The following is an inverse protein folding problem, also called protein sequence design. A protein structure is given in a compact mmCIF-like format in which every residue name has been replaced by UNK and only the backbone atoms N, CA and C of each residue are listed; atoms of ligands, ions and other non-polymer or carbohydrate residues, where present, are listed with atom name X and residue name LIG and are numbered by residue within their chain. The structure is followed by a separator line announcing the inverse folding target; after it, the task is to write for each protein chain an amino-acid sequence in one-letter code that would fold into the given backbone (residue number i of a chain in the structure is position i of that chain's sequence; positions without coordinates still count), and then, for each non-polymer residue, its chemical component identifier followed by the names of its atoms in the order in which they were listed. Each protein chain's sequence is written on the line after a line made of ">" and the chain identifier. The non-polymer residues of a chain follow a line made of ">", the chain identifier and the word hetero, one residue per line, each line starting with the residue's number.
data_IF_269357849532
#
_entry.id   IF_269357849532
#
_cell.length_a   1.000
_cell.length_b   1.000
_cell.length_c   1.000
_cell.angle_alpha   90.00
_cell.angle_beta   90.00
_cell.angle_gamma   90.00
#
_symmetry.space_group_name_H-M   'P 1'
#
loop_
_entity.id
_entity.type
_entity.pdbx_description
1 polymer ?
2 non-polymer ?
3 non-polymer ?
4 water ?
#
# COMPACT_ATOMS: atom_id res chain seq x y z
N UNK A 6 -22.94 17.66 -14.60
CA UNK A 6 -21.68 18.45 -14.45
C UNK A 6 -20.91 18.03 -13.20
N UNK A 7 -21.66 17.68 -12.16
CA UNK A 7 -21.05 17.25 -10.90
C UNK A 7 -20.11 16.08 -11.12
N UNK A 8 -20.56 15.10 -11.89
CA UNK A 8 -19.75 13.92 -12.17
C UNK A 8 -18.45 14.31 -12.88
N UNK A 9 -18.48 15.42 -13.60
CA UNK A 9 -17.31 15.91 -14.31
C UNK A 9 -16.27 16.35 -13.29
N UNK A 10 -16.74 16.93 -12.20
CA UNK A 10 -15.87 17.42 -11.14
C UNK A 10 -15.09 16.28 -10.47
N UNK A 11 -15.79 15.19 -10.18
CA UNK A 11 -15.15 14.04 -9.54
C UNK A 11 -14.09 13.45 -10.47
N UNK A 12 -14.42 13.36 -11.75
CA UNK A 12 -13.48 12.82 -12.74
C UNK A 12 -12.29 13.76 -12.88
N UNK A 13 -12.56 15.05 -12.78
CA UNK A 13 -11.52 16.07 -12.87
C UNK A 13 -10.57 15.85 -11.69
N UNK A 14 -11.16 15.65 -10.52
CA UNK A 14 -10.40 15.43 -9.30
C UNK A 14 -9.66 14.10 -9.37
N UNK A 15 -10.30 13.11 -9.97
CA UNK A 15 -9.71 11.78 -10.11
C UNK A 15 -8.45 11.91 -10.97
N UNK A 16 -8.54 12.73 -12.01
CA UNK A 16 -7.41 12.93 -12.90
C UNK A 16 -6.22 13.54 -12.15
N UNK A 17 -6.49 14.56 -11.34
CA UNK A 17 -5.44 15.20 -10.56
C UNK A 17 -4.80 14.18 -9.63
N UNK A 18 -5.63 13.33 -9.04
CA UNK A 18 -5.14 12.29 -8.14
C UNK A 18 -4.28 11.30 -8.92
N UNK A 19 -4.76 10.86 -10.08
CA UNK A 19 -3.99 9.91 -10.87
C UNK A 19 -2.65 10.49 -11.32
N UNK A 20 -2.60 11.81 -11.51
CA UNK A 20 -1.35 12.45 -11.93
C UNK A 20 -0.29 12.47 -10.84
N UNK A 21 -0.69 12.15 -9.61
CA UNK A 21 0.25 12.12 -8.49
C UNK A 21 0.48 10.70 -7.98
N UNK A 22 -0.28 9.74 -8.50
CA UNK A 22 -0.14 8.35 -8.08
C UNK A 22 1.26 7.80 -8.35
N UNK A 23 1.77 7.03 -7.39
CA UNK A 23 3.08 6.40 -7.49
C UNK A 23 2.85 4.95 -7.92
N UNK A 24 2.83 4.71 -9.23
CA UNK A 24 2.57 3.37 -9.75
C UNK A 24 3.61 2.38 -9.28
N UNK A 25 4.70 2.93 -8.77
CA UNK A 25 5.88 2.23 -8.31
C UNK A 25 5.93 1.83 -6.83
N UNK A 26 5.07 2.45 -6.02
CA UNK A 26 5.03 2.17 -4.58
C UNK A 26 3.83 1.26 -4.28
N UNK A 27 4.11 -0.01 -4.05
CA UNK A 27 3.08 -1.02 -3.81
C UNK A 27 2.97 -1.39 -2.34
N UNK A 28 1.76 -1.69 -1.89
CA UNK A 28 1.57 -2.11 -0.51
C UNK A 28 0.91 -3.49 -0.50
N UNK A 29 1.39 -4.36 0.38
CA UNK A 29 0.84 -5.71 0.51
C UNK A 29 0.45 -5.88 1.98
N UNK A 30 -0.84 -6.11 2.23
CA UNK A 30 -1.35 -6.30 3.58
C UNK A 30 -1.40 -7.80 3.85
N UNK A 31 -0.54 -8.25 4.76
CA UNK A 31 -0.45 -9.66 5.08
C UNK A 31 -1.27 -10.04 6.29
N UNK A 32 -2.46 -10.57 6.03
CA UNK A 32 -3.37 -11.02 7.07
C UNK A 32 -3.71 -9.97 8.12
N UNK A 33 -4.20 -8.81 7.68
CA UNK A 33 -4.59 -7.76 8.62
C UNK A 33 -5.89 -8.20 9.28
N UNK A 34 -5.86 -8.30 10.60
CA UNK A 34 -6.99 -8.74 11.40
C UNK A 34 -8.36 -8.13 11.14
N UNK A 35 -8.62 -6.96 11.71
CA UNK A 35 -9.94 -6.34 11.56
C UNK A 35 -10.11 -5.34 10.43
N UNK A 36 -11.35 -5.19 9.99
CA UNK A 36 -11.67 -4.29 8.90
C UNK A 36 -11.44 -2.82 9.19
N UNK A 37 -11.48 -2.42 10.46
CA UNK A 37 -11.25 -1.02 10.80
C UNK A 37 -9.80 -0.68 10.45
N UNK A 38 -8.87 -1.57 10.81
CA UNK A 38 -7.46 -1.32 10.50
C UNK A 38 -7.26 -1.40 8.99
N UNK A 39 -7.91 -2.37 8.34
CA UNK A 39 -7.75 -2.50 6.90
C UNK A 39 -8.25 -1.24 6.17
N UNK A 40 -9.42 -0.74 6.57
CA UNK A 40 -9.97 0.45 5.93
C UNK A 40 -9.07 1.66 6.14
N UNK A 41 -8.48 1.76 7.33
CA UNK A 41 -7.59 2.86 7.63
C UNK A 41 -6.36 2.78 6.73
N UNK A 42 -5.89 1.56 6.48
CA UNK A 42 -4.73 1.36 5.61
C UNK A 42 -5.07 1.78 4.18
N UNK A 43 -6.29 1.49 3.75
CA UNK A 43 -6.70 1.88 2.40
C UNK A 43 -6.66 3.40 2.30
N UNK A 44 -7.19 4.08 3.32
CA UNK A 44 -7.20 5.54 3.35
C UNK A 44 -5.78 6.09 3.29
N UNK A 45 -4.87 5.47 4.03
CA UNK A 45 -3.48 5.90 4.06
C UNK A 45 -2.79 5.69 2.71
N UNK A 46 -3.12 4.59 2.04
CA UNK A 46 -2.54 4.32 0.72
C UNK A 46 -2.94 5.45 -0.22
N UNK A 47 -4.22 5.78 -0.20
CA UNK A 47 -4.78 6.84 -1.03
C UNK A 47 -4.08 8.18 -0.76
N UNK A 48 -3.82 8.45 0.52
CA UNK A 48 -3.18 9.69 0.94
C UNK A 48 -1.77 9.90 0.41
N UNK A 49 -0.96 8.84 0.38
CA UNK A 49 0.41 8.97 -0.09
C UNK A 49 0.62 8.72 -1.57
N UNK A 50 -0.44 8.38 -2.28
CA UNK A 50 -0.29 8.15 -3.71
C UNK A 50 -0.14 6.70 -4.12
N UNK A 51 -0.45 5.78 -3.22
CA UNK A 51 -0.35 4.37 -3.57
C UNK A 51 -1.53 4.02 -4.47
N UNK A 52 -1.24 3.33 -5.57
CA UNK A 52 -2.27 2.94 -6.52
C UNK A 52 -2.66 1.47 -6.41
N UNK A 53 -1.73 0.63 -5.98
CA UNK A 53 -2.01 -0.80 -5.86
C UNK A 53 -1.82 -1.35 -4.45
N UNK A 54 -2.88 -1.95 -3.92
CA UNK A 54 -2.87 -2.55 -2.59
C UNK A 54 -3.29 -4.01 -2.76
N UNK A 55 -2.42 -4.94 -2.40
CA UNK A 55 -2.72 -6.36 -2.48
C UNK A 55 -2.90 -6.84 -1.06
N UNK A 56 -3.68 -7.91 -0.88
CA UNK A 56 -3.89 -8.42 0.47
C UNK A 56 -4.13 -9.93 0.49
N UNK A 57 -3.76 -10.54 1.61
CA UNK A 57 -3.91 -11.97 1.84
C UNK A 57 -4.67 -12.07 3.16
N UNK A 58 -5.75 -12.84 3.19
CA UNK A 58 -6.50 -12.95 4.44
C UNK A 58 -7.00 -14.36 4.74
N UNK A 59 -7.25 -14.61 6.02
CA UNK A 59 -7.72 -15.91 6.49
C UNK A 59 -8.99 -16.36 5.77
N UNK A 60 -9.15 -17.67 5.63
CA UNK A 60 -10.30 -18.25 4.95
C UNK A 60 -10.57 -17.48 3.67
N UNK A 61 -9.86 -17.84 2.60
CA UNK A 61 -10.03 -17.13 1.35
C UNK A 61 -9.40 -15.77 1.54
N UNK A 62 -10.22 -14.78 1.90
CA UNK A 62 -9.80 -13.40 2.16
C UNK A 62 -10.87 -12.39 1.76
N UNK A 63 -12.13 -12.80 1.82
CA UNK A 63 -13.23 -11.91 1.47
C UNK A 63 -13.23 -10.71 2.42
N UNK A 64 -12.47 -9.68 2.05
CA UNK A 64 -12.36 -8.47 2.87
C UNK A 64 -13.50 -7.49 2.62
N UNK A 65 -14.14 -7.05 3.69
CA UNK A 65 -15.24 -6.10 3.61
C UNK A 65 -14.80 -4.74 4.14
N UNK A 66 -14.62 -3.79 3.23
CA UNK A 66 -14.19 -2.44 3.60
C UNK A 66 -15.37 -1.62 4.13
N UNK A 67 -15.10 -0.79 5.13
CA UNK A 67 -16.13 0.05 5.72
C UNK A 67 -16.12 1.41 5.04
N UNK A 68 -17.19 1.70 4.30
CA UNK A 68 -17.30 2.97 3.58
C UNK A 68 -17.27 4.16 4.54
N UNK A 69 -17.74 3.94 5.77
CA UNK A 69 -17.76 5.01 6.75
C UNK A 69 -16.39 5.33 7.32
N UNK A 70 -15.45 4.39 7.18
CA UNK A 70 -14.09 4.57 7.68
C UNK A 70 -13.12 4.85 6.53
N UNK A 71 -13.47 4.39 5.34
CA UNK A 71 -12.63 4.60 4.17
C UNK A 71 -12.98 5.93 3.52
N UNK A 72 -14.17 6.44 3.83
CA UNK A 72 -14.65 7.71 3.29
C UNK A 72 -14.74 7.66 1.76
N UNK A 73 -14.85 6.45 1.22
CA UNK A 73 -14.95 6.30 -0.22
C UNK A 73 -13.61 6.18 -0.92
N UNK A 74 -12.53 6.29 -0.15
CA UNK A 74 -11.18 6.21 -0.70
C UNK A 74 -10.93 4.84 -1.34
N UNK A 75 -11.62 3.82 -0.84
CA UNK A 75 -11.47 2.47 -1.36
C UNK A 75 -11.75 2.43 -2.86
N UNK A 76 -12.29 3.53 -3.38
CA UNK A 76 -12.63 3.60 -4.79
C UNK A 76 -11.49 4.00 -5.72
N UNK A 77 -10.50 4.73 -5.22
CA UNK A 77 -9.40 5.15 -6.08
C UNK A 77 -8.06 4.45 -5.87
N UNK A 78 -8.12 3.26 -5.28
CA UNK A 78 -6.94 2.43 -5.06
C UNK A 78 -7.37 1.04 -5.55
N UNK A 79 -6.52 0.38 -6.33
CA UNK A 79 -6.85 -0.96 -6.82
C UNK A 79 -6.53 -1.93 -5.69
N UNK A 80 -7.55 -2.63 -5.21
CA UNK A 80 -7.38 -3.59 -4.12
C UNK A 80 -7.56 -4.99 -4.70
N UNK A 81 -6.51 -5.80 -4.60
CA UNK A 81 -6.53 -7.16 -5.14
C UNK A 81 -6.18 -8.24 -4.13
N UNK A 82 -7.07 -9.22 -4.01
CA UNK A 82 -6.88 -10.34 -3.10
C UNK A 82 -5.89 -11.32 -3.73
N UNK A 83 -4.97 -11.84 -2.93
CA UNK A 83 -3.95 -12.78 -3.38
C UNK A 83 -4.10 -14.06 -2.57
N UNK A 84 -3.92 -15.22 -3.21
CA UNK A 84 -4.05 -16.50 -2.51
C UNK A 84 -2.71 -17.06 -2.06
N UNK A 85 -1.64 -16.55 -2.65
CA UNK A 85 -0.29 -17.01 -2.33
C UNK A 85 0.63 -15.79 -2.29
N UNK A 86 0.93 -15.28 -1.08
CA UNK A 86 1.79 -14.11 -0.88
C UNK A 86 3.18 -14.19 -1.50
N UNK A 87 3.92 -15.24 -1.17
CA UNK A 87 5.27 -15.42 -1.68
C UNK A 87 5.31 -15.45 -3.21
N UNK A 88 4.35 -16.13 -3.82
CA UNK A 88 4.30 -16.22 -5.27
C UNK A 88 4.10 -14.83 -5.88
N UNK A 89 3.16 -14.08 -5.34
CA UNK A 89 2.88 -12.74 -5.84
C UNK A 89 4.07 -11.81 -5.62
N UNK A 90 4.65 -11.86 -4.43
CA UNK A 90 5.79 -11.02 -4.12
C UNK A 90 6.99 -11.36 -4.99
N UNK A 91 7.13 -12.63 -5.35
CA UNK A 91 8.24 -13.06 -6.20
C UNK A 91 8.08 -12.46 -7.58
N UNK A 92 6.83 -12.31 -8.02
CA UNK A 92 6.55 -11.73 -9.32
C UNK A 92 7.07 -10.30 -9.36
N UNK A 93 6.86 -9.56 -8.28
CA UNK A 93 7.34 -8.18 -8.22
C UNK A 93 8.85 -8.15 -8.08
N UNK A 94 9.38 -9.05 -7.25
CA UNK A 94 10.82 -9.10 -7.03
C UNK A 94 11.56 -9.34 -8.35
N UNK A 95 11.10 -10.33 -9.11
CA UNK A 95 11.73 -10.64 -10.39
C UNK A 95 11.58 -9.48 -11.38
N UNK A 96 10.64 -8.58 -11.10
CA UNK A 96 10.41 -7.42 -11.96
C UNK A 96 11.25 -6.22 -11.52
N UNK A 97 12.11 -6.42 -10.53
CA UNK A 97 12.96 -5.34 -10.06
C UNK A 97 12.49 -4.59 -8.83
N UNK A 98 11.41 -5.06 -8.21
CA UNK A 98 10.89 -4.40 -7.01
C UNK A 98 11.59 -4.93 -5.76
N UNK A 99 11.98 -4.03 -4.86
CA UNK A 99 12.60 -4.47 -3.62
C UNK A 99 11.44 -4.78 -2.67
N UNK A 100 11.53 -5.90 -1.97
CA UNK A 100 10.49 -6.31 -1.04
C UNK A 100 10.92 -5.88 0.37
N UNK A 101 10.16 -4.95 0.94
CA UNK A 101 10.43 -4.40 2.27
C UNK A 101 9.36 -4.91 3.23
N UNK A 102 9.77 -5.70 4.22
CA UNK A 102 8.80 -6.26 5.15
C UNK A 102 9.02 -5.91 6.61
N UNK A 103 7.93 -5.63 7.31
CA UNK A 103 8.01 -5.32 8.74
C UNK A 103 8.23 -6.65 9.43
N UNK A 104 9.36 -6.78 10.11
CA UNK A 104 9.71 -8.01 10.81
C UNK A 104 10.22 -7.62 12.20
N UNK A 105 9.50 -8.05 13.23
CA UNK A 105 9.85 -7.72 14.61
C UNK A 105 11.01 -8.59 15.06
N UNK A 106 12.21 -8.05 14.92
CA UNK A 106 13.42 -8.78 15.28
C UNK A 106 14.57 -7.80 15.47
N UNK A 107 15.52 -8.17 16.34
CA UNK A 107 16.66 -7.31 16.60
C UNK A 107 17.59 -7.26 15.38
N UNK A 108 17.37 -8.17 14.44
CA UNK A 108 18.18 -8.22 13.22
C UNK A 108 17.67 -7.24 12.16
N UNK A 109 16.44 -6.76 12.34
CA UNK A 109 15.84 -5.83 11.39
C UNK A 109 16.46 -4.44 11.51
N UNK A 110 16.34 -3.64 10.46
CA UNK A 110 16.90 -2.31 10.47
C UNK A 110 15.83 -1.24 10.65
N UNK A 111 16.26 -0.06 11.09
CA UNK A 111 15.38 1.08 11.29
C UNK A 111 14.72 1.36 9.93
N UNK A 112 13.40 1.50 9.92
CA UNK A 112 12.66 1.73 8.68
C UNK A 112 13.12 2.93 7.84
N UNK A 113 13.82 3.87 8.46
CA UNK A 113 14.28 5.04 7.70
C UNK A 113 15.56 4.78 6.90
N UNK A 114 16.13 3.59 7.05
CA UNK A 114 17.36 3.26 6.33
C UNK A 114 17.10 2.74 4.92
N UNK A 115 15.83 2.46 4.62
CA UNK A 115 15.44 1.97 3.31
C UNK A 115 15.23 3.11 2.33
N UNK A 116 15.53 2.86 1.06
CA UNK A 116 15.34 3.86 0.01
C UNK A 116 14.00 3.53 -0.65
N UNK A 117 12.95 4.26 -0.27
CA UNK A 117 11.61 4.01 -0.81
C UNK A 117 11.34 4.67 -2.17
N UNK A 118 12.33 5.36 -2.73
CA UNK A 118 12.14 6.03 -4.02
C UNK A 118 12.27 5.09 -5.22
N UNK A 119 12.81 3.90 -5.00
CA UNK A 119 12.95 2.92 -6.08
C UNK A 119 11.71 2.03 -6.05
N UNK A 120 11.47 1.25 -7.13
CA UNK A 120 10.29 0.37 -7.14
C UNK A 120 10.29 -0.45 -5.86
N UNK A 121 9.22 -0.31 -5.08
CA UNK A 121 9.12 -0.98 -3.79
C UNK A 121 7.75 -1.56 -3.46
N UNK A 122 7.76 -2.72 -2.81
CA UNK A 122 6.53 -3.33 -2.34
C UNK A 122 6.69 -3.35 -0.82
N UNK A 123 5.88 -2.57 -0.11
CA UNK A 123 5.94 -2.54 1.35
C UNK A 123 4.96 -3.59 1.88
N UNK A 124 5.46 -4.56 2.64
CA UNK A 124 4.60 -5.59 3.20
C UNK A 124 4.42 -5.38 4.69
N UNK A 125 3.16 -5.28 5.12
CA UNK A 125 2.83 -5.08 6.53
C UNK A 125 1.86 -6.19 6.92
N UNK A 126 1.64 -6.39 8.21
CA UNK A 126 0.71 -7.44 8.58
C UNK A 126 0.50 -7.62 10.07
N UNK A 127 -0.38 -8.56 10.41
CA UNK A 127 -0.69 -8.86 11.80
C UNK A 127 -0.27 -10.25 12.23
N UNK A 128 0.78 -10.80 11.63
CA UNK A 128 1.25 -12.11 12.06
C UNK A 128 2.11 -11.81 13.29
N UNK A 129 2.53 -12.85 14.00
CA UNK A 129 3.32 -12.69 15.22
C UNK A 129 4.42 -11.63 15.16
N UNK A 130 5.24 -11.67 14.12
CA UNK A 130 6.33 -10.70 13.99
C UNK A 130 6.11 -9.69 12.86
N UNK A 131 4.85 -9.48 12.49
CA UNK A 131 4.53 -8.55 11.42
C UNK A 131 4.05 -9.36 10.23
N UNK A 132 4.98 -9.72 9.36
CA UNK A 132 4.66 -10.54 8.21
C UNK A 132 4.96 -11.98 8.62
N UNK A 133 4.52 -12.94 7.81
CA UNK A 133 4.77 -14.34 8.12
C UNK A 133 6.22 -14.69 7.84
N UNK A 134 6.69 -15.83 8.37
CA UNK A 134 8.08 -16.23 8.13
C UNK A 134 8.26 -16.57 6.65
N UNK A 135 7.20 -17.05 6.02
CA UNK A 135 7.24 -17.39 4.60
C UNK A 135 7.57 -16.15 3.78
N UNK A 136 6.93 -15.04 4.13
CA UNK A 136 7.16 -13.79 3.42
C UNK A 136 8.53 -13.17 3.72
N UNK A 137 8.92 -13.11 4.99
CA UNK A 137 10.19 -12.51 5.34
C UNK A 137 11.37 -13.23 4.68
N UNK A 138 11.19 -14.51 4.37
CA UNK A 138 12.25 -15.29 3.74
C UNK A 138 12.66 -14.76 2.37
N UNK A 139 11.74 -14.08 1.69
CA UNK A 139 12.02 -13.54 0.37
C UNK A 139 12.23 -12.02 0.35
N UNK A 140 12.15 -11.39 1.51
CA UNK A 140 12.31 -9.94 1.60
C UNK A 140 13.73 -9.46 1.35
N UNK A 141 13.85 -8.26 0.78
CA UNK A 141 15.14 -7.64 0.50
C UNK A 141 15.54 -6.83 1.72
N UNK A 142 14.54 -6.29 2.41
CA UNK A 142 14.77 -5.50 3.61
C UNK A 142 13.79 -5.92 4.71
N UNK A 143 14.29 -6.04 5.93
CA UNK A 143 13.48 -6.39 7.09
C UNK A 143 13.53 -5.15 7.98
N UNK A 144 12.38 -4.53 8.22
CA UNK A 144 12.35 -3.30 9.00
C UNK A 144 11.53 -3.28 10.28
N UNK A 145 11.91 -2.36 11.16
CA UNK A 145 11.21 -2.16 12.42
C UNK A 145 11.13 -0.67 12.65
N UNK A 146 10.18 -0.27 13.48
CA UNK A 146 10.00 1.13 13.84
C UNK A 146 10.51 1.22 15.28
N UNK A 147 11.39 2.19 15.58
CA UNK A 147 11.92 2.31 16.95
C UNK A 147 10.84 2.49 18.02
N UNK A 148 10.98 1.75 19.12
CA UNK A 148 10.03 1.80 20.23
C UNK A 148 10.78 2.14 21.51
N UNK A 149 10.15 2.91 22.39
CA UNK A 149 10.79 3.30 23.64
C UNK A 149 9.94 3.01 24.88
N UNK A 150 8.82 2.31 24.70
CA UNK A 150 7.95 2.02 25.83
C UNK A 150 7.76 0.55 26.14
N UNK A 151 6.63 0.19 26.75
CA UNK A 151 6.39 -1.20 27.09
C UNK A 151 5.90 -2.01 25.89
N UNK A 152 5.12 -1.37 25.02
CA UNK A 152 4.59 -2.06 23.85
C UNK A 152 5.73 -2.52 22.95
N UNK A 153 5.61 -3.73 22.43
CA UNK A 153 6.62 -4.30 21.55
C UNK A 153 6.40 -3.88 20.10
N UNK A 154 5.17 -3.48 19.78
CA UNK A 154 4.85 -3.07 18.42
C UNK A 154 3.71 -2.06 18.41
N UNK A 155 3.47 -1.47 17.24
CA UNK A 155 2.41 -0.48 17.06
C UNK A 155 1.21 -1.12 16.37
N UNK A 156 0.07 -0.43 16.41
CA UNK A 156 -1.13 -0.88 15.71
C UNK A 156 -0.68 -0.95 14.24
N UNK A 157 -1.05 -2.02 13.53
CA UNK A 157 -0.63 -2.18 12.13
C UNK A 157 -0.96 -1.00 11.21
N UNK A 158 -2.12 -0.37 11.40
CA UNK A 158 -2.50 0.76 10.56
C UNK A 158 -1.62 1.98 10.84
N UNK A 159 -1.30 2.19 12.11
CA UNK A 159 -0.46 3.32 12.48
C UNK A 159 0.94 3.11 11.91
N UNK A 160 1.48 1.90 12.07
CA UNK A 160 2.82 1.60 11.56
C UNK A 160 2.87 1.79 10.05
N UNK A 161 1.82 1.35 9.37
CA UNK A 161 1.76 1.47 7.92
C UNK A 161 1.82 2.94 7.51
N UNK A 162 1.10 3.79 8.23
CA UNK A 162 1.12 5.21 7.91
C UNK A 162 2.48 5.83 8.16
N UNK A 163 3.12 5.44 9.26
CA UNK A 163 4.43 5.98 9.61
C UNK A 163 5.45 5.63 8.52
N UNK A 164 5.46 4.37 8.11
CA UNK A 164 6.40 3.93 7.09
C UNK A 164 6.08 4.57 5.74
N UNK A 165 4.81 4.54 5.33
CA UNK A 165 4.45 5.14 4.05
C UNK A 165 4.75 6.63 3.99
N UNK A 166 4.70 7.32 5.13
CA UNK A 166 4.99 8.75 5.07
C UNK A 166 6.48 9.04 5.05
N UNK A 167 7.29 8.04 5.40
CA UNK A 167 8.73 8.23 5.29
C UNK A 167 8.97 8.08 3.79
N UNK A 168 8.25 7.15 3.17
CA UNK A 168 8.36 6.94 1.72
C UNK A 168 7.90 8.21 1.00
N UNK A 169 6.84 8.83 1.51
CA UNK A 169 6.31 10.06 0.93
C UNK A 169 7.35 11.17 0.99
N UNK A 170 7.99 11.30 2.14
CA UNK A 170 9.00 12.33 2.35
C UNK A 170 10.14 12.17 1.35
N UNK A 171 10.64 10.95 1.22
CA UNK A 171 11.75 10.68 0.30
C UNK A 171 11.37 10.98 -1.14
N UNK A 172 10.21 10.49 -1.57
CA UNK A 172 9.76 10.72 -2.94
C UNK A 172 9.45 12.19 -3.20
N UNK A 173 8.90 12.86 -2.20
CA UNK A 173 8.59 14.27 -2.33
C UNK A 173 9.88 15.05 -2.60
N UNK A 174 10.93 14.70 -1.85
CA UNK A 174 12.22 15.35 -1.97
C UNK A 174 12.82 15.23 -3.37
N UNK A 175 12.50 14.15 -4.07
CA UNK A 175 13.00 13.93 -5.42
C UNK A 175 12.02 14.43 -6.47
N UNK A 176 10.97 15.11 -6.03
CA UNK A 176 9.97 15.63 -6.95
C UNK A 176 9.15 14.56 -7.65
N UNK A 177 9.04 13.39 -7.04
CA UNK A 177 8.28 12.30 -7.66
C UNK A 177 6.77 12.48 -7.64
N UNK A 178 6.29 13.52 -6.97
CA UNK A 178 4.87 13.81 -6.94
C UNK A 178 4.60 15.00 -7.87
N UNK A 179 5.67 15.57 -8.42
CA UNK A 179 5.53 16.73 -9.30
C UNK A 179 5.31 16.36 -10.77
N UNK A 180 5.56 15.10 -11.11
CA UNK A 180 5.34 14.63 -12.48
C UNK A 180 4.65 13.27 -12.41
N UNK A 181 3.69 13.02 -13.31
CA UNK A 181 2.95 11.75 -13.34
C UNK A 181 3.82 10.53 -13.66
N UNK A 182 3.71 9.48 -12.86
CA UNK A 182 4.47 8.26 -13.12
C UNK A 182 3.63 7.41 -14.09
N UNK A 183 2.33 7.68 -14.13
CA UNK A 183 1.43 6.99 -15.05
C UNK A 183 1.42 7.76 -16.36
N UNK A 184 1.35 7.06 -17.48
CA UNK A 184 1.31 7.71 -18.79
C UNK A 184 -0.12 8.16 -19.05
N UNK A 185 -0.31 9.05 -20.01
CA UNK A 185 -1.65 9.53 -20.34
C UNK A 185 -2.55 8.36 -20.77
N UNK A 186 -1.98 7.37 -21.45
CA UNK A 186 -2.78 6.22 -21.89
C UNK A 186 -3.34 5.49 -20.67
N UNK A 187 -2.48 5.29 -19.69
CA UNK A 187 -2.84 4.60 -18.45
C UNK A 187 -3.84 5.41 -17.63
N UNK A 188 -3.65 6.72 -17.60
CA UNK A 188 -4.55 7.61 -16.88
C UNK A 188 -5.93 7.56 -17.53
N UNK A 189 -5.99 7.68 -18.85
CA UNK A 189 -7.28 7.63 -19.52
C UNK A 189 -7.96 6.29 -19.34
N UNK A 190 -7.18 5.21 -19.34
CA UNK A 190 -7.75 3.88 -19.17
C UNK A 190 -8.41 3.77 -17.80
N UNK A 191 -7.72 4.24 -16.77
CA UNK A 191 -8.26 4.18 -15.43
C UNK A 191 -9.48 5.08 -15.28
N UNK A 192 -9.42 6.29 -15.82
CA UNK A 192 -10.55 7.21 -15.74
C UNK A 192 -11.80 6.55 -16.32
N UNK A 193 -11.65 5.98 -17.51
CA UNK A 193 -12.76 5.32 -18.18
C UNK A 193 -13.27 4.14 -17.35
N UNK A 194 -12.35 3.29 -16.91
CA UNK A 194 -12.71 2.11 -16.12
C UNK A 194 -13.44 2.45 -14.83
N UNK A 195 -12.85 3.31 -14.01
CA UNK A 195 -13.48 3.66 -12.75
C UNK A 195 -14.78 4.44 -12.89
N UNK A 196 -14.87 5.26 -13.93
CA UNK A 196 -16.09 6.03 -14.16
C UNK A 196 -17.19 5.04 -14.52
N UNK A 197 -16.79 3.93 -15.14
CA UNK A 197 -17.71 2.88 -15.55
C UNK A 197 -18.10 1.99 -14.37
N UNK A 198 -17.09 1.51 -13.64
CA UNK A 198 -17.33 0.65 -12.48
C UNK A 198 -18.08 1.38 -11.37
N UNK A 199 -17.86 2.69 -11.27
CA UNK A 199 -18.53 3.50 -10.26
C UNK A 199 -20.04 3.50 -10.46
N UNK A 200 -20.46 3.43 -11.72
CA UNK A 200 -21.88 3.42 -12.05
C UNK A 200 -22.45 2.01 -11.98
N UNK A 201 -21.94 1.12 -12.82
CA UNK A 201 -22.40 -0.27 -12.85
C UNK A 201 -22.26 -0.91 -11.47
N UNK A 202 -23.11 -1.90 -11.19
CA UNK A 202 -23.08 -2.60 -9.91
C UNK A 202 -24.08 -3.74 -9.88
X LIG B 1 -12.27 6.51 11.44
X LIG B 1 -13.54 6.11 10.81
X LIG B 1 -11.14 5.89 10.71
X LIG B 1 -12.25 6.05 12.84
X LIG B 1 -12.13 7.97 11.40
X LIG C 1 3.37 -3.56 10.86
X LIG C 1 3.25 -4.61 9.90
X LIG C 1 3.24 -4.22 12.28
X LIG C 1 1.94 -4.85 12.38
X LIG C 1 3.36 -3.14 13.37
X LIG C 1 3.30 -3.69 14.69
X LIG D 1 3.41 -7.35 15.27
X LIG D 1 4.22 -6.46 14.48
X LIG D 1 1.97 -7.39 14.64
X LIG D 1 1.38 -6.07 14.70
X LIG D 1 1.08 -8.36 15.46
X LIG D 1 -0.29 -8.34 15.02
X LIG E 1 -11.98 -8.23 8.08
X LIG E 1 -11.59 -9.48 8.64
X LIG E 1 -11.41 -8.15 6.62
X LIG E 1 -9.97 -8.24 6.66
X LIG E 1 -11.82 -6.80 5.97
X LIG E 1 -10.92 -5.73 6.27
#
# INVERSE_FOLDING_TARGET
>A
MVMEYLVLEKRLKRLREVLEKRQKDLIVFADNVKNEHNFSAIVRTCDAVGVLYLYYYHAEGKKAKINEGITQGSHKWVFIEKVDNPVQKLLEFKNRGFQIVATWLSKESVNFREVDYTKPTVLVVGNELQGVSPEIVEIADKKIVIPMYGMAQSLNVSVATGIILYEAQRQREEKGMYSRPSLSEEEIQKILKKWAYEDVIKERKRTLSTS
>B hetero
1 SO4 S O1 O2 O3 O4
>C hetero
1 GOL C1 O1 C2 O2 C3 O3
>D hetero
1 GOL C1 O1 C2 O2 C3 O3
>E hetero
1 GOL C1 O1 C2 O2 C3 O3
#
